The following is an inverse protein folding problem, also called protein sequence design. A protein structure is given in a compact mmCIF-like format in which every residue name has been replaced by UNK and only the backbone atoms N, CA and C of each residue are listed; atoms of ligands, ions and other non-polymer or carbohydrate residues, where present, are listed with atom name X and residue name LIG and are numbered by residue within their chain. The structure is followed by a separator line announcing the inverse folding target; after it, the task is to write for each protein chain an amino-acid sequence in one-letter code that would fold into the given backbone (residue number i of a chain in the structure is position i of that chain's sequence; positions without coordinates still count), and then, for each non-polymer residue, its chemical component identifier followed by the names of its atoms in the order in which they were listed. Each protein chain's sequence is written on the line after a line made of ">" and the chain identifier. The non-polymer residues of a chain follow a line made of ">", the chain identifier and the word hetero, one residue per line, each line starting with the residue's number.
data_IF_873033544351
#
_entry.id   IF_873033544351
#
_cell.length_a   1.000
_cell.length_b   1.000
_cell.length_c   1.000
_cell.angle_alpha   90.00
_cell.angle_beta   90.00
_cell.angle_gamma   90.00
#
_symmetry.space_group_name_H-M   'P 1'
#
loop_
_entity.id
_entity.type
_entity.pdbx_description
1 polymer ?
#
# COMPACT_ATOMS: atom_id res chain seq x y z
N UNK A 1 -32.10 22.62 -30.13
CA UNK A 1 -31.02 23.96 -29.51
C UNK A 1 -31.09 23.60 -28.14
N UNK A 2 -29.78 22.95 -27.66
CA UNK A 2 -28.84 22.75 -26.52
C UNK A 2 -28.04 22.14 -26.49
N UNK A 3 -26.31 22.45 -26.43
CA UNK A 3 -25.48 21.59 -26.31
C UNK A 3 -24.83 22.29 -25.35
N UNK A 4 -24.13 21.88 -24.27
CA UNK A 4 -22.94 22.53 -23.90
C UNK A 4 -23.02 22.69 -22.00
N UNK A 5 -22.23 22.33 -20.93
CA UNK A 5 -21.20 21.77 -20.96
C UNK A 5 -20.90 21.45 -19.57
N UNK A 6 -19.93 20.65 -19.24
CA UNK A 6 -19.06 19.50 -18.34
C UNK A 6 -18.27 20.96 -17.68
N UNK A 7 -17.78 21.19 -17.03
CA UNK A 7 -17.39 22.05 -16.51
C UNK A 7 -16.21 21.37 -15.64
N UNK A 8 -14.81 21.64 -16.01
CA UNK A 8 -13.33 21.46 -15.96
C UNK A 8 -13.06 21.57 -14.62
N UNK A 9 -13.38 20.26 -13.65
CA UNK A 9 -12.26 20.24 -12.26
C UNK A 9 -10.72 19.50 -12.42
N UNK A 10 -10.62 19.26 -13.35
CA UNK A 10 -9.45 18.74 -13.19
C UNK A 10 -8.38 19.63 -13.94
N UNK A 11 -8.34 20.42 -14.46
CA UNK A 11 -7.50 21.92 -14.79
C UNK A 11 -7.17 22.77 -13.99
N UNK A 12 -7.83 22.72 -12.35
CA UNK A 12 -8.22 24.10 -11.62
C UNK A 12 -6.92 23.13 -10.56
N UNK A 13 -6.64 22.15 -10.26
CA UNK A 13 -5.50 21.49 -9.37
C UNK A 13 -4.22 21.20 -9.75
N UNK A 14 -3.88 22.13 -11.06
CA UNK A 14 -2.98 21.75 -11.92
C UNK A 14 -2.09 22.88 -11.81
N UNK A 15 -2.84 24.14 -11.92
CA UNK A 15 -2.73 25.21 -11.93
C UNK A 15 -2.41 25.55 -10.18
N UNK A 16 -3.09 25.67 -9.49
CA UNK A 16 -2.88 25.32 -7.81
C UNK A 16 -1.60 24.72 -7.53
N UNK A 17 -1.00 23.62 -7.85
CA UNK A 17 0.15 23.22 -7.63
C UNK A 17 1.72 24.10 -8.54
N UNK A 18 1.12 24.81 -9.37
CA UNK A 18 2.30 25.96 -9.81
C UNK A 18 2.12 27.31 -9.22
N UNK A 19 1.48 27.49 -8.46
CA UNK A 19 0.61 28.64 -7.30
C UNK A 19 1.15 28.39 -6.18
N UNK A 20 1.68 27.09 -5.63
CA UNK A 20 2.51 26.82 -4.19
C UNK A 20 3.82 26.95 -4.44
N UNK A 21 4.74 26.91 -5.12
CA UNK A 21 5.96 26.84 -5.00
C UNK A 21 6.33 28.54 -5.62
N UNK A 22 7.33 28.75 -4.43
CA UNK A 22 8.02 30.38 -4.69
C UNK A 22 9.16 30.30 -6.01
N UNK A 23 9.73 31.41 -6.58
CA UNK A 23 10.59 31.38 -7.39
C UNK A 23 11.85 30.61 -7.27
N UNK A 24 12.20 29.94 -6.24
CA UNK A 24 13.43 29.45 -5.97
C UNK A 24 13.14 27.68 -5.67
N UNK A 25 11.84 27.76 -6.29
CA UNK A 25 11.46 25.71 -6.12
C UNK A 25 11.41 25.89 -4.56
N UNK A 26 11.14 26.76 -3.21
CA UNK A 26 11.08 26.81 -1.63
C UNK A 26 9.58 26.63 -1.63
N UNK A 27 8.83 26.48 -1.20
CA UNK A 27 7.62 26.36 -0.56
C UNK A 27 7.16 27.40 -0.44
N UNK A 28 5.78 27.86 -1.27
CA UNK A 28 5.37 29.40 -0.62
C UNK A 28 4.99 29.87 0.69
N UNK A 29 5.07 30.91 0.93
CA UNK A 29 4.52 31.25 2.40
C UNK A 29 3.23 31.17 2.78
N UNK A 30 2.04 31.08 1.72
CA UNK A 30 0.96 30.73 1.40
C UNK A 30 0.74 29.60 2.00
N UNK A 31 1.69 28.44 1.43
CA UNK A 31 1.43 27.18 1.20
C UNK A 31 2.27 26.61 2.87
N UNK A 32 3.10 27.39 3.10
CA UNK A 32 4.02 27.27 5.07
C UNK A 32 2.79 27.66 5.78
N UNK A 33 2.05 28.58 5.41
CA UNK A 33 1.17 29.13 7.08
C UNK A 33 -0.52 28.55 6.28
N UNK A 34 -0.54 27.37 5.38
CA UNK A 34 -1.93 26.41 5.19
C UNK A 34 -1.06 25.41 6.28
N UNK A 35 -0.31 25.14 5.95
CA UNK A 35 0.00 23.62 6.80
C UNK A 35 0.55 23.86 8.12
N UNK A 36 0.82 25.14 8.37
CA UNK A 36 1.04 25.69 9.52
C UNK A 36 -0.30 25.98 10.39
N UNK A 37 -1.47 26.05 9.79
CA UNK A 37 -2.66 26.08 10.41
C UNK A 37 -3.46 24.87 10.75
N UNK A 38 -3.20 24.55 9.25
CA UNK A 38 -4.02 22.92 9.60
C UNK A 38 -3.14 21.62 10.64
N UNK A 39 -1.65 21.90 10.70
CA UNK A 39 -0.88 21.66 12.18
C UNK A 39 -1.09 21.93 13.43
N UNK A 40 -1.58 23.07 13.33
CA UNK A 40 -2.32 23.68 14.89
C UNK A 40 -3.46 23.39 15.24
N UNK A 41 -4.45 23.05 14.18
CA UNK A 41 -5.67 22.26 14.51
C UNK A 41 -5.39 20.85 14.80
N UNK A 42 -4.01 20.25 14.24
CA UNK A 42 -3.96 18.80 14.94
C UNK A 42 -3.62 18.98 16.20
N UNK A 43 -3.73 20.20 16.75
CA UNK A 43 -2.67 20.20 18.16
C UNK A 43 -3.41 19.75 19.37
N UNK A 44 -4.87 20.33 19.42
CA UNK A 44 -5.73 20.17 20.22
C UNK A 44 -6.41 18.69 20.74
N UNK A 45 -5.89 18.68 21.80
CA UNK A 45 -5.60 17.48 22.20
C UNK A 45 -6.70 16.57 23.45
N UNK A 46 -8.25 17.37 22.71
CA UNK A 46 -9.09 16.94 23.79
C UNK A 46 -9.98 15.36 23.58
N UNK A 47 -8.64 14.97 24.09
CA UNK A 47 -8.90 12.89 24.44
C UNK A 47 -9.58 11.82 23.35
N UNK A 48 -9.37 12.81 22.12
CA UNK A 48 -9.49 11.40 20.77
C UNK A 48 -8.50 10.39 20.57
N UNK A 49 -9.13 9.32 21.00
CA UNK A 49 -7.75 7.98 20.95
C UNK A 49 -7.60 7.86 19.08
N UNK A 50 -8.63 8.19 17.62
CA UNK A 50 -8.33 7.76 16.42
C UNK A 50 -7.59 8.74 15.55
N UNK A 51 -6.99 9.81 16.69
CA UNK A 51 -6.14 11.33 16.02
C UNK A 51 -5.05 11.10 15.32
N UNK A 52 -4.24 9.57 15.90
CA UNK A 52 -3.08 9.10 15.52
C UNK A 52 -2.89 7.66 15.86
N UNK A 53 -3.11 7.32 14.27
CA UNK A 53 -2.71 5.47 14.05
C UNK A 53 -1.51 5.73 13.16
N UNK A 54 -0.29 5.11 13.81
CA UNK A 54 1.08 4.84 12.99
C UNK A 54 2.13 5.25 13.53
N UNK A 55 3.11 4.15 12.62
CA UNK A 55 4.34 3.92 12.64
C UNK A 55 4.93 5.03 11.27
N UNK A 56 5.09 4.18 10.18
CA UNK A 56 6.25 5.45 9.38
C UNK A 56 5.35 6.26 8.50
N UNK A 57 3.77 5.17 8.39
CA UNK A 57 2.86 6.66 7.87
C UNK A 57 2.01 6.84 8.84
N UNK A 58 1.64 7.82 9.34
CA UNK A 58 0.59 8.75 10.28
C UNK A 58 -0.74 8.90 9.49
N UNK A 59 -1.88 8.66 9.98
CA UNK A 59 -3.18 8.69 9.86
C UNK A 59 -4.37 10.26 10.50
N UNK A 60 -4.18 10.66 10.55
CA UNK A 60 -4.68 11.84 10.73
C UNK A 60 -6.54 12.22 10.60
N UNK A 61 -7.07 12.17 11.36
CA UNK A 61 -8.09 12.37 11.70
C UNK A 61 -9.54 13.02 12.48
N UNK A 62 -9.98 14.10 11.77
CA UNK A 62 -11.30 14.68 12.57
C UNK A 62 -12.67 13.80 12.56
N UNK A 63 -12.91 12.91 13.76
CA UNK A 63 -14.23 12.40 13.26
C UNK A 63 -15.92 12.54 14.19
N UNK A 64 -16.62 13.17 13.36
CA UNK A 64 -17.87 13.17 14.25
C UNK A 64 -18.48 12.31 14.38
N UNK A 65 -18.72 11.76 16.02
CA UNK A 65 -19.35 11.13 16.84
C UNK A 65 -20.69 11.01 16.58
N UNK A 66 -21.40 12.17 16.45
CA UNK A 66 -22.78 12.31 16.76
C UNK A 66 -23.41 11.72 14.88
N UNK A 67 -22.90 12.74 13.77
CA UNK A 67 -23.18 12.07 12.55
C UNK A 67 -22.81 11.02 12.48
N UNK A 68 -21.46 10.05 12.89
CA UNK A 68 -21.02 9.08 12.45
C UNK A 68 -19.80 8.94 11.39
N UNK A 69 -19.37 10.28 10.98
CA UNK A 69 -18.82 10.85 9.88
C UNK A 69 -17.14 11.20 10.46
N UNK A 70 -15.96 10.74 9.52
CA UNK A 70 -14.92 11.48 9.61
C UNK A 70 -15.30 13.00 8.70
N UNK A 71 -14.47 13.99 9.07
CA UNK A 71 -14.63 15.61 8.61
C UNK A 71 -13.87 15.97 8.46
N UNK A 72 -12.82 15.31 8.61
CA UNK A 72 -11.33 15.95 7.81
C UNK A 72 -10.38 14.47 8.11
N UNK A 73 -9.54 14.47 7.13
CA UNK A 73 -8.67 13.47 7.02
C UNK A 73 -7.68 13.88 6.62
N UNK A 74 -6.04 13.37 6.62
CA UNK A 74 -4.55 13.34 6.64
C UNK A 74 -3.69 12.04 6.72
N UNK A 75 -3.41 12.31 5.16
CA UNK A 75 -1.55 11.15 5.77
C UNK A 75 -0.48 11.92 5.51
N UNK A 76 0.21 11.40 6.46
CA UNK A 76 1.60 11.73 6.08
C UNK A 76 2.36 10.51 6.38
N UNK A 77 3.63 10.79 5.41
CA UNK A 77 4.82 9.60 5.40
C UNK A 77 6.07 10.25 6.26
N UNK A 78 6.39 10.11 7.40
CA UNK A 78 7.54 10.46 7.89
C UNK A 78 8.98 9.87 7.61
N UNK A 79 8.92 8.87 6.80
CA UNK A 79 9.89 9.08 6.36
C UNK A 79 10.37 9.01 5.31
N UNK A 80 11.84 9.60 5.04
CA UNK A 80 12.36 10.26 3.63
C UNK A 80 13.59 9.75 3.25
N UNK A 81 14.26 9.07 2.31
CA UNK A 81 15.63 8.40 1.92
C UNK A 81 16.25 9.27 0.44
N UNK A 82 15.38 10.63 -0.23
CA UNK A 82 15.96 10.66 -0.93
C UNK A 82 16.27 9.88 -2.52
N UNK A 83 15.79 8.70 -2.89
CA UNK A 83 16.16 7.59 -4.00
C UNK A 83 16.58 8.15 -4.99
N UNK A 84 16.14 9.48 -5.64
CA UNK A 84 16.35 10.17 -6.51
C UNK A 84 17.09 11.00 -6.83
N UNK A 85 17.63 11.68 -5.81
CA UNK A 85 18.68 11.79 -5.49
C UNK A 85 20.44 11.24 -5.22
N UNK A 86 20.04 10.08 -4.90
CA UNK A 86 21.00 8.77 -4.74
C UNK A 86 21.13 8.54 -6.04
N UNK A 87 20.59 8.55 -6.94
CA UNK A 87 20.71 7.88 -8.38
C UNK A 87 21.65 9.18 -8.96
N UNK A 88 21.44 10.16 -8.68
CA UNK A 88 22.12 11.09 -9.81
C UNK A 88 23.70 10.67 -9.93
N UNK A 89 24.17 11.09 -10.90
CA UNK A 89 25.45 10.57 -11.45
C UNK A 89 25.81 9.19 -10.87
N UNK A 90 24.81 8.11 -10.77
CA UNK A 90 25.29 6.80 -10.39
C UNK A 90 25.81 6.30 -11.82
N UNK A 91 26.62 5.09 -11.85
CA UNK A 91 26.53 4.16 -13.09
C UNK A 91 25.18 3.98 -13.46
N UNK A 92 24.59 3.70 -14.19
CA UNK A 92 23.51 3.11 -14.76
C UNK A 92 23.06 1.37 -14.38
N UNK A 93 24.53 0.82 -14.17
CA UNK A 93 24.59 -0.36 -13.98
C UNK A 93 23.81 -0.54 -12.19
N UNK A 94 24.47 0.63 -11.62
CA UNK A 94 23.66 0.38 -10.46
C UNK A 94 22.74 0.64 -9.99
N UNK A 95 21.67 1.51 -10.64
CA UNK A 95 20.38 1.99 -10.99
C UNK A 95 19.58 0.89 -10.30
N UNK A 96 19.71 -0.48 -10.68
CA UNK A 96 18.53 -1.62 -10.46
C UNK A 96 18.88 -2.18 -9.12
N UNK A 97 20.11 -2.41 -8.54
CA UNK A 97 20.78 -2.40 -7.14
C UNK A 97 20.12 -1.65 -6.44
N UNK A 98 20.67 -0.34 -6.57
CA UNK A 98 20.08 1.17 -5.57
C UNK A 98 18.38 1.08 -5.62
N UNK A 99 17.46 1.12 -6.54
CA UNK A 99 16.21 0.90 -6.75
C UNK A 99 15.70 -0.11 -6.20
N UNK A 100 16.07 -1.65 -6.00
CA UNK A 100 15.54 -2.61 -5.37
C UNK A 100 15.70 -2.26 -4.13
N UNK A 101 16.34 -1.17 -3.28
CA UNK A 101 16.44 -1.51 -1.70
C UNK A 101 15.29 -0.38 -1.05
N UNK A 102 14.72 0.50 -2.27
CA UNK A 102 13.20 1.11 -1.80
C UNK A 102 12.51 0.65 -1.07
N UNK A 103 12.05 -0.76 -1.27
CA UNK A 103 11.42 -1.39 -0.73
C UNK A 103 11.87 -3.15 -0.08
N UNK A 104 11.70 -3.14 1.04
CA UNK A 104 12.31 -4.75 1.33
C UNK A 104 10.61 -5.84 1.09
N UNK A 105 9.84 -5.50 0.45
CA UNK A 105 8.51 -5.54 -0.26
C UNK A 105 8.78 -6.05 -1.51
N UNK A 106 8.57 -5.22 -1.85
CA UNK A 106 8.60 -5.21 -3.85
C UNK A 106 9.85 -4.29 -4.23
N UNK A 107 10.93 -4.97 -4.02
CA UNK A 107 12.00 -4.63 -4.45
C UNK A 107 12.43 -4.87 -5.70
N UNK A 108 12.36 -6.15 -5.99
CA UNK A 108 12.28 -6.34 -7.40
C UNK A 108 11.45 -5.79 -8.32
N UNK A 109 10.51 -5.33 -8.09
CA UNK A 109 9.39 -4.50 -8.94
C UNK A 109 10.29 -3.51 -9.46
N UNK A 110 10.93 -2.37 -8.28
CA UNK A 110 11.92 -1.28 -8.42
C UNK A 110 12.74 -2.00 -9.63
N UNK A 111 13.60 -3.06 -9.44
CA UNK A 111 14.77 -3.32 -10.22
C UNK A 111 14.41 -3.82 -11.59
N UNK A 112 13.14 -4.64 -11.56
CA UNK A 112 12.69 -4.62 -12.88
C UNK A 112 12.40 -3.21 -14.14
N UNK A 113 11.75 -2.35 -13.28
CA UNK A 113 11.28 -1.36 -13.89
C UNK A 113 12.52 -0.34 -13.73
N UNK A 114 13.18 -0.32 -13.25
CA UNK A 114 14.90 -0.04 -13.39
C UNK A 114 15.22 -0.47 -14.56
N UNK A 115 15.43 -1.71 -15.06
CA UNK A 115 15.86 -1.98 -16.16
C UNK A 115 15.22 -1.86 -17.17
N UNK A 116 13.92 -1.91 -17.65
CA UNK A 116 12.77 -1.74 -18.49
C UNK A 116 12.68 -0.29 -18.79
N UNK A 117 13.71 0.86 -17.95
CA UNK A 117 13.45 2.05 -18.30
C UNK A 117 15.16 1.97 -18.64
N UNK A 118 16.26 1.87 -17.88
CA UNK A 118 17.30 1.78 -19.27
C UNK A 118 17.55 1.30 -20.04
N UNK A 119 16.35 -0.04 -20.47
CA UNK A 119 16.59 -0.30 -21.89
C UNK A 119 15.77 0.64 -22.90
N UNK A 120 14.64 1.09 -22.53
CA UNK A 120 14.48 2.26 -23.11
C UNK A 120 15.16 3.43 -23.60
N UNK A 121 15.68 3.82 -22.75
CA UNK A 121 16.93 4.79 -22.48
C UNK A 121 17.84 4.51 -23.66
N UNK A 122 18.34 3.67 -23.31
CA UNK A 122 20.01 3.17 -24.38
C UNK A 122 19.29 2.40 -25.76
N UNK A 123 18.20 2.17 -26.36
CA UNK A 123 17.52 1.95 -26.91
C UNK A 123 17.45 -0.05 -27.28
N UNK A 124 18.03 -0.51 -26.22
CA UNK A 124 17.78 -1.98 -25.92
C UNK A 124 16.89 -2.98 -26.06
N UNK A 125 17.21 -3.34 -27.31
CA UNK A 125 15.93 -4.85 -27.13
C UNK A 125 16.31 -5.85 -26.93
N UNK A 126 15.32 -6.27 -25.72
CA UNK A 126 15.37 -7.41 -24.67
C UNK A 126 15.05 -8.85 -25.39
N UNK A 127 15.84 -10.01 -25.49
CA UNK A 127 15.91 -11.36 -25.32
C UNK A 127 14.65 -11.44 -25.25
N UNK A 128 13.53 -12.31 -25.89
CA UNK A 128 12.04 -12.95 -25.33
C UNK A 128 12.35 -13.85 -24.10
N UNK A 129 13.93 -14.26 -23.82
CA UNK A 129 13.63 -15.19 -22.43
C UNK A 129 14.39 -14.37 -21.55
N UNK A 130 14.87 -13.00 -21.58
CA UNK A 130 14.84 -12.53 -20.55
C UNK A 130 13.50 -11.22 -20.17
N UNK A 131 12.26 -11.18 -21.09
CA UNK A 131 11.24 -10.96 -20.71
C UNK A 131 10.33 -12.12 -20.18
N UNK A 132 10.42 -13.62 -20.47
CA UNK A 132 9.79 -14.40 -20.04
C UNK A 132 10.06 -14.68 -18.19
N UNK A 133 11.52 -14.36 -18.47
CA UNK A 133 12.39 -14.37 -16.72
C UNK A 133 11.83 -12.98 -15.55
N UNK A 134 11.88 -12.35 -16.49
CA UNK A 134 11.18 -11.21 -15.47
C UNK A 134 9.95 -11.39 -15.39
N UNK A 135 9.22 -11.89 -15.86
CA UNK A 135 7.32 -12.15 -15.81
C UNK A 135 7.14 -12.91 -15.19
N UNK A 136 7.85 -13.97 -15.01
CA UNK A 136 8.42 -15.68 -13.59
C UNK A 136 8.35 -14.87 -12.22
N UNK A 137 9.67 -13.80 -12.52
CA UNK A 137 9.62 -13.37 -11.16
C UNK A 137 8.86 -12.55 -10.27
N UNK A 138 8.13 -11.64 -11.67
CA UNK A 138 7.28 -10.72 -11.03
C UNK A 138 6.00 -11.58 -10.47
N UNK A 139 5.31 -12.74 -10.91
CA UNK A 139 4.49 -13.57 -11.20
C UNK A 139 4.76 -13.92 -8.74
N UNK A 140 5.94 -14.43 -9.19
CA UNK A 140 5.80 -14.76 -7.71
C UNK A 140 6.08 -13.66 -6.94
N UNK A 141 6.39 -12.49 -7.12
CA UNK A 141 6.34 -10.66 -6.38
C UNK A 141 4.43 -11.01 -5.99
N UNK A 142 3.59 -11.04 -7.28
CA UNK A 142 2.47 -10.75 -6.98
C UNK A 142 1.86 -12.29 -6.31
N UNK A 143 2.68 -13.19 -6.64
CA UNK A 143 1.86 -14.74 -5.35
C UNK A 143 1.81 -14.34 -3.84
N UNK A 144 3.40 -14.00 -3.54
CA UNK A 144 4.07 -12.82 -1.93
C UNK A 144 2.91 -11.83 -1.72
N UNK A 145 2.79 -10.94 -2.38
CA UNK A 145 1.95 -9.56 -2.29
C UNK A 145 0.99 -9.58 -1.76
N UNK A 146 0.02 -10.45 -2.52
CA UNK A 146 -0.94 -10.80 -2.48
C UNK A 146 -1.63 -11.42 -1.07
N UNK A 147 -0.99 -12.45 -0.78
CA UNK A 147 -1.28 -12.91 0.17
C UNK A 147 -0.77 -12.80 1.71
N UNK A 148 0.41 -11.86 1.60
CA UNK A 148 0.61 -11.35 2.63
C UNK A 148 -0.28 -9.74 2.81
N UNK A 149 -0.87 -9.03 1.83
CA UNK A 149 -1.70 -8.03 1.77
C UNK A 149 -3.01 -8.92 2.60
N UNK A 150 -3.13 -10.05 1.95
CA UNK A 150 -4.84 -10.34 2.57
C UNK A 150 -5.32 -10.74 3.71
N UNK A 151 -4.17 -11.87 4.28
CA UNK A 151 -3.82 -12.88 5.25
C UNK A 151 -3.28 -12.28 6.20
N UNK A 152 -2.24 -12.03 6.51
CA UNK A 152 -1.10 -11.52 7.53
C UNK A 152 -1.21 -10.00 7.44
N UNK A 153 -1.68 -8.92 7.15
CA UNK A 153 -1.58 -7.39 7.23
C UNK A 153 -2.78 -7.29 7.24
N UNK A 154 -4.13 -7.22 6.32
CA UNK A 154 -5.77 -6.86 6.34
C UNK A 154 -6.15 -7.85 6.75
N UNK A 155 -5.71 -9.48 6.71
CA UNK A 155 -6.95 -10.64 7.33
C UNK A 155 -7.04 -10.48 9.19
N UNK A 156 -6.28 -9.99 10.02
CA UNK A 156 -6.82 -9.54 11.29
C UNK A 156 -7.91 -8.42 11.35
N UNK A 157 -8.04 -7.57 10.39
CA UNK A 157 -8.97 -6.62 11.20
C UNK A 157 -10.34 -7.34 10.88
N UNK A 158 -10.23 -8.29 10.13
CA UNK A 158 -11.48 -9.01 10.03
C UNK A 158 -11.91 -10.32 10.99
N UNK A 159 -10.77 -10.83 11.82
CA UNK A 159 -10.32 -11.65 12.40
C UNK A 159 -11.86 -11.39 13.55
N UNK A 160 -12.12 -12.92 13.91
CA UNK A 160 -13.74 -12.87 15.15
C UNK A 160 -13.17 -12.24 16.47
N UNK A 161 -11.84 -11.85 16.76
CA UNK A 161 -11.63 -10.90 18.17
C UNK A 161 -11.71 -9.90 17.83
N UNK A 162 -11.14 -9.18 16.11
CA UNK A 162 -10.90 -7.93 16.03
C UNK A 162 -12.68 -7.50 16.34
N UNK A 163 -13.78 -8.17 15.34
CA UNK A 163 -15.14 -7.84 15.02
C UNK A 163 -15.80 -7.93 16.19
N UNK A 164 -15.79 -9.37 17.16
CA UNK A 164 -16.47 -9.02 18.76
C UNK A 164 -16.02 -8.07 19.54
N UNK A 165 -14.39 -7.52 19.52
CA UNK A 165 -14.00 -5.98 19.98
C UNK A 165 -15.06 -5.03 19.52
N UNK A 166 -15.40 -4.90 18.42
CA UNK A 166 -15.75 -3.58 17.98
C UNK A 166 -17.45 -4.04 17.50
N UNK A 167 -17.96 -4.52 16.66
CA UNK A 167 -19.14 -5.10 16.46
C UNK A 167 -19.53 -6.22 16.64
N UNK A 168 -19.95 -6.64 17.93
CA UNK A 168 -20.78 -8.03 18.40
C UNK A 168 -21.82 -8.86 17.81
N UNK A 169 -22.54 -7.40 16.84
CA UNK A 169 -23.80 -8.23 16.43
C UNK A 169 -23.54 -8.53 15.40
N UNK A 170 -22.23 -8.07 13.95
CA UNK A 170 -21.91 -8.49 12.91
C UNK A 170 -21.38 -9.82 13.20
N UNK A 171 -20.86 -10.56 14.30
CA UNK A 171 -19.96 -11.42 14.72
C UNK A 171 -21.12 -12.57 14.78
N UNK A 172 -22.48 -12.12 15.65
CA UNK A 172 -23.51 -12.95 15.86
C UNK A 172 -24.58 -13.49 14.38
N UNK A 173 -24.33 -12.53 13.64
CA UNK A 173 -24.85 -12.18 12.74
C UNK A 173 -23.77 -13.12 11.35
N UNK A 174 -22.94 -13.60 11.56
CA UNK A 174 -21.49 -14.00 10.54
C UNK A 174 -21.13 -15.64 10.80
N UNK A 175 -21.76 -16.20 12.29
CA UNK A 175 -21.55 -17.35 13.00
C UNK A 175 -22.79 -18.05 12.70
N UNK A 176 -24.00 -17.38 12.17
CA UNK A 176 -25.03 -18.41 11.61
C UNK A 176 -25.06 -18.62 10.40
N UNK A 177 -24.43 -17.44 9.48
CA UNK A 177 -24.51 -16.84 7.98
C UNK A 177 -24.23 -18.06 7.19
N UNK A 178 -24.28 -19.08 6.12
CA UNK A 178 -23.62 -19.80 5.33
C UNK A 178 -22.99 -19.21 4.52
N UNK A 179 -21.40 -19.43 4.47
CA UNK A 179 -20.75 -19.07 3.72
C UNK A 179 -21.04 -19.55 1.95
N UNK A 180 -21.07 -18.68 1.32
CA UNK A 180 -21.16 -19.02 -0.18
C UNK A 180 -19.68 -19.45 -1.18
N UNK A 181 -20.07 -20.85 -1.63
CA UNK A 181 -19.12 -21.82 -2.30
C UNK A 181 -18.41 -22.39 -0.49
N UNK A 182 -18.92 -22.74 -0.05
CA UNK A 182 -18.24 -23.71 1.28
C UNK A 182 -17.78 -25.19 0.42
N UNK A 183 -18.27 -25.43 -0.78
CA UNK A 183 -17.98 -26.55 -1.17
C UNK A 183 -16.26 -26.45 -2.12
N UNK A 184 -15.93 -25.53 -2.10
CA UNK A 184 -14.49 -24.81 -2.61
C UNK A 184 -13.84 -24.71 -1.54
N UNK A 185 -14.18 -23.81 -0.63
CA UNK A 185 -13.21 -23.12 0.64
C UNK A 185 -13.46 -24.13 2.23
N UNK A 186 -14.10 -25.24 1.90
CA UNK A 186 -14.53 -26.16 3.32
C UNK A 186 -14.98 -25.41 4.13
N UNK A 187 -15.34 -24.37 3.99
CA UNK A 187 -15.60 -23.33 5.30
C UNK A 187 -17.46 -23.62 5.23
N UNK A 188 -18.16 -23.92 6.08
CA UNK A 188 -19.76 -23.86 6.51
C UNK A 188 -20.51 -22.42 6.56
N UNK A 189 -19.69 -21.52 7.29
CA UNK A 189 -20.42 -20.20 7.54
C UNK A 189 -18.92 -19.14 7.52
N UNK A 190 -19.46 -17.76 7.51
CA UNK A 190 -18.66 -16.77 7.14
C UNK A 190 -17.96 -16.51 8.91
N UNK A 191 -18.11 -17.14 9.58
CA UNK A 191 -17.71 -16.85 11.11
C UNK A 191 -16.73 -18.39 11.42
N UNK A 192 -16.67 -18.77 10.75
CA UNK A 192 -15.62 -19.79 10.53
C UNK A 192 -14.55 -19.65 9.64
N UNK A 193 -14.66 -18.51 8.62
CA UNK A 193 -13.85 -18.31 7.72
C UNK A 193 -12.98 -16.65 8.79
N UNK A 194 -13.71 -16.12 9.58
CA UNK A 194 -13.44 -14.98 10.15
C UNK A 194 -12.03 -15.18 11.55
N UNK A 195 -12.79 -16.72 11.95
CA UNK A 195 -11.87 -17.50 12.76
C UNK A 195 -10.50 -17.81 12.42
N UNK A 196 -10.57 -18.17 11.24
CA UNK A 196 -9.35 -18.42 10.58
C UNK A 196 -8.64 -17.47 10.18
N UNK A 197 -8.62 -16.16 10.03
CA UNK A 197 -7.77 -15.02 10.21
C UNK A 197 -7.19 -14.46 11.32
N UNK A 198 -7.67 -15.38 12.10
CA UNK A 198 -7.14 -14.96 13.87
C UNK A 198 -5.54 -15.03 13.39
N UNK A 199 -4.41 -14.43 13.89
CA UNK A 199 -2.98 -14.09 14.62
C UNK A 199 -2.62 -15.02 15.62
N UNK A 200 -1.84 -16.00 15.79
CA UNK A 200 -1.21 -16.40 15.03
C UNK A 200 -1.53 -17.88 14.97
N UNK A 201 -2.92 -17.86 15.37
CA UNK A 201 -3.33 -19.87 15.23
C UNK A 201 -4.11 -20.12 14.32
N UNK A 202 -4.63 -18.83 13.59
CA UNK A 202 -6.16 -19.47 12.19
C UNK A 202 -5.30 -19.97 11.55
N UNK A 203 -5.85 -21.02 10.20
CA UNK A 203 -5.21 -21.96 9.68
C UNK A 203 -4.96 -21.09 8.15
N UNK A 204 -5.98 -20.40 7.79
CA UNK A 204 -5.75 -19.35 6.91
C UNK A 204 -4.70 -18.45 6.65
N UNK A 205 -4.50 -17.83 7.83
CA UNK A 205 -3.17 -17.02 8.27
C UNK A 205 -1.73 -18.27 8.00
N UNK A 206 -1.98 -18.90 8.95
CA UNK A 206 -0.94 -19.98 8.78
C UNK A 206 -0.55 -20.71 7.35
N UNK A 207 -1.14 -20.44 6.71
CA UNK A 207 -1.23 -21.25 5.09
C UNK A 207 -0.85 -19.64 4.54
N UNK A 208 -1.86 -18.91 4.37
CA UNK A 208 -0.71 -17.58 3.67
C UNK A 208 1.24 -17.34 3.81
N UNK A 209 0.85 -17.82 5.48
CA UNK A 209 2.75 -17.93 5.56
C UNK A 209 3.78 -18.50 4.90
N UNK A 210 2.75 -19.88 4.51
CA UNK A 210 3.55 -21.02 4.21
C UNK A 210 3.84 -20.92 2.67
N UNK A 211 2.30 -19.80 1.97
CA UNK A 211 2.58 -19.71 0.24
C UNK A 211 3.33 -18.65 0.33
N UNK A 212 3.39 -17.31 1.15
CA UNK A 212 4.61 -16.27 1.06
C UNK A 212 6.18 -17.26 1.02
N UNK A 213 6.14 -17.83 1.67
CA UNK A 213 7.90 -18.83 2.14
C UNK A 213 7.65 -19.34 0.69
N UNK A 214 6.78 -20.15 -0.09
CA UNK A 214 7.19 -20.73 -1.23
C UNK A 214 6.84 -20.08 -2.11
N UNK A 215 6.55 -19.04 -2.68
CA UNK A 215 6.49 -17.76 -3.38
C UNK A 215 8.14 -16.94 -3.53
N UNK A 216 8.37 -17.03 -2.13
CA UNK A 216 9.75 -16.19 -2.05
C UNK A 216 10.83 -17.51 -2.58
N UNK A 217 10.82 -18.84 -2.33
CA UNK A 217 11.51 -19.64 -2.69
C UNK A 217 11.56 -19.79 -4.32
N UNK A 218 10.65 -19.91 -4.60
CA UNK A 218 10.73 -19.91 -6.16
C UNK A 218 10.64 -18.60 -6.70
N UNK A 219 10.94 -17.29 -6.25
CA UNK A 219 11.64 -16.11 -6.75
C UNK A 219 13.22 -16.29 -6.45
N UNK A 220 13.41 -16.85 -5.46
CA UNK A 220 15.01 -17.18 -4.96
C UNK A 220 15.64 -17.90 -5.95
N UNK A 221 15.30 -18.95 -6.44
CA UNK A 221 15.59 -19.62 -7.37
C UNK A 221 15.78 -19.43 -8.76
N UNK A 222 14.97 -18.15 -8.89
CA UNK A 222 15.19 -17.16 -10.53
C UNK A 222 15.86 -15.87 -10.28
N UNK A 223 16.11 -15.42 -9.38
CA UNK A 223 17.00 -14.38 -8.86
C UNK A 223 18.18 -14.30 -7.58
N UNK A 224 18.04 -15.41 -6.97
CA UNK A 224 19.39 -15.62 -6.44
C UNK A 224 19.43 -15.30 -4.87
N UNK A 225 18.12 -14.64 -4.51
CA UNK A 225 17.55 -13.82 -3.28
C UNK A 225 16.25 -13.49 -3.39
N UNK A 226 15.55 -13.88 -2.12
CA UNK A 226 14.83 -12.67 -2.08
C UNK A 226 15.00 -12.00 -0.54
N UNK A 227 14.71 -10.44 0.03
CA UNK A 227 13.86 -9.64 -1.05
C UNK A 227 14.59 -8.94 -2.34
N UNK A 228 16.03 -8.46 -2.13
CA UNK A 228 16.38 -7.82 -3.32
C UNK A 228 16.75 -8.96 -4.40
N UNK A 229 16.44 -8.70 -5.31
CA UNK A 229 17.16 -8.81 -6.38
C UNK A 229 17.07 -7.39 -7.87
#
# INVERSE_FOLDING_TARGET
>A
MRRGGMRHGALSAALDAQAARGRDGAPSAGLLSRIGRRNAELQDDGGNPFRKIGGAIELHCVVDPASRRVADAASFASAFRGYETLLLKRDLRDAGLISATASGICGGVHAATSAQCLEMALGIRTPPLAILMRNLLLACQYLNDAVMHLFVLSGPDYAETAIRATNREIWTKASQAPARHATVHGHATIGAILTELERPAGRLFAEALDMMRLARAAYALLAGKYPNS
#
